data_IF_907407804417
#
_entry.id   IF_907407804417
#
_cell.length_a   1.000
_cell.length_b   1.000
_cell.length_c   1.000
_cell.angle_alpha   90.00
_cell.angle_beta   90.00
_cell.angle_gamma   90.00
#
_symmetry.space_group_name_H-M   'P 1'
#
loop_
_entity.id
_entity.type
_entity.pdbx_description
1 polymer ?
#
# COMPACT_ATOMS: atom_id res chain seq x y z
N UNK A 1 -63.59 -21.93 41.13
CA UNK A 1 -62.14 -21.22 41.47
C UNK A 1 -61.38 -22.12 40.83
N UNK A 2 -61.14 -22.78 39.97
CA UNK A 2 -59.77 -23.32 39.15
C UNK A 2 -59.89 -22.67 37.84
N UNK A 3 -60.11 -21.84 37.05
CA UNK A 3 -60.25 -21.04 36.09
C UNK A 3 -58.84 -19.78 36.06
N UNK A 4 -58.61 -19.24 37.25
CA UNK A 4 -58.02 -18.43 37.98
C UNK A 4 -56.33 -18.53 37.27
N UNK A 5 -55.91 -20.16 38.19
CA UNK A 5 -54.46 -20.57 38.60
C UNK A 5 -54.29 -20.76 36.70
N UNK A 6 -54.39 -21.65 35.88
CA UNK A 6 -54.31 -21.95 34.74
C UNK A 6 -53.98 -20.79 33.76
N UNK A 7 -54.45 -19.84 33.74
CA UNK A 7 -54.56 -18.63 32.61
C UNK A 7 -53.24 -18.00 33.92
N UNK A 8 -52.63 -17.75 34.63
CA UNK A 8 -51.59 -16.86 35.73
C UNK A 8 -50.29 -18.09 35.29
N UNK A 9 -50.65 -19.59 35.26
CA UNK A 9 -49.28 -19.89 34.77
C UNK A 9 -49.17 -20.16 33.39
N UNK A 10 -50.22 -20.06 32.33
CA UNK A 10 -49.57 -19.87 31.04
C UNK A 10 -49.10 -18.57 30.62
N UNK A 11 -49.45 -17.15 31.35
CA UNK A 11 -48.82 -15.78 31.53
C UNK A 11 -47.25 -15.92 31.62
N UNK A 12 -47.16 -16.72 32.75
CA UNK A 12 -45.57 -16.62 33.66
C UNK A 12 -44.82 -17.76 32.31
N UNK A 13 -45.65 -18.64 31.52
CA UNK A 13 -44.56 -19.82 31.06
C UNK A 13 -44.48 -18.63 29.89
N UNK A 14 -45.03 -18.39 29.04
CA UNK A 14 -45.00 -17.28 27.93
C UNK A 14 -44.06 -16.04 28.17
N UNK A 15 -44.04 -15.55 29.20
CA UNK A 15 -43.32 -14.29 29.55
C UNK A 15 -42.09 -14.69 29.71
N UNK A 16 -41.59 -15.97 30.27
CA UNK A 16 -40.16 -16.50 30.89
C UNK A 16 -39.76 -16.99 29.06
N UNK A 17 -40.18 -17.45 28.51
CA UNK A 17 -39.83 -18.16 26.99
C UNK A 17 -39.77 -17.11 26.46
N UNK A 18 -40.31 -15.39 26.27
CA UNK A 18 -40.02 -14.24 25.27
C UNK A 18 -38.67 -13.64 26.03
N UNK A 19 -38.23 -13.33 27.21
CA UNK A 19 -37.24 -12.79 27.55
C UNK A 19 -36.43 -13.51 27.02
N UNK A 20 -36.44 -15.43 27.66
CA UNK A 20 -35.36 -15.94 26.89
C UNK A 20 -34.87 -15.61 25.20
N UNK A 21 -35.99 -15.32 24.66
CA UNK A 21 -36.10 -15.20 22.98
C UNK A 21 -35.36 -13.94 22.74
N UNK A 22 -35.96 -12.96 23.79
CA UNK A 22 -34.93 -11.86 23.79
C UNK A 22 -33.81 -11.32 23.52
N UNK A 23 -33.17 -12.28 24.94
CA UNK A 23 -31.84 -12.64 24.74
C UNK A 23 -30.90 -13.31 24.51
N UNK A 24 -31.54 -14.34 23.39
CA UNK A 24 -30.74 -15.28 22.79
C UNK A 24 -30.72 -14.03 21.42
N UNK A 25 -31.60 -13.25 20.88
CA UNK A 25 -31.68 -11.97 19.70
C UNK A 25 -30.98 -11.38 20.39
N UNK A 26 -30.60 -11.02 21.04
CA UNK A 26 -29.46 -9.84 22.04
C UNK A 26 -27.74 -10.18 21.25
N UNK A 27 -27.73 -11.38 21.71
CA UNK A 27 -26.77 -11.98 21.74
C UNK A 27 -26.18 -12.70 20.19
N UNK A 28 -27.03 -12.67 19.54
CA UNK A 28 -26.85 -12.88 18.08
C UNK A 28 -26.31 -11.67 17.47
N UNK A 29 -27.05 -10.65 17.94
CA UNK A 29 -26.68 -9.31 17.43
C UNK A 29 -25.47 -8.55 17.31
N UNK A 30 -24.33 -9.27 18.92
CA UNK A 30 -22.87 -8.55 18.91
C UNK A 30 -22.28 -9.53 18.21
N UNK A 31 -22.32 -10.33 17.59
CA UNK A 31 -21.37 -11.18 16.52
C UNK A 31 -21.53 -10.70 14.89
N UNK A 32 -21.99 -9.71 14.68
CA UNK A 32 -20.81 -8.94 13.57
C UNK A 32 -20.67 -7.70 13.34
N UNK A 33 -20.03 -7.60 14.55
CA UNK A 33 -18.76 -6.54 14.42
C UNK A 33 -17.84 -7.15 13.52
N UNK A 34 -17.70 -6.70 12.11
CA UNK A 34 -16.39 -7.03 11.04
C UNK A 34 -15.33 -5.65 11.57
N UNK A 35 -14.50 -6.55 11.99
CA UNK A 35 -12.93 -5.73 13.18
C UNK A 35 -12.56 -5.29 11.62
N UNK A 36 -12.96 -4.45 10.96
CA UNK A 36 -12.08 -3.27 9.83
C UNK A 36 -10.83 -3.04 10.91
N UNK A 37 -9.92 -3.39 9.98
CA UNK A 37 -7.85 -2.81 10.58
C UNK A 37 -8.33 -1.32 11.23
N UNK A 38 -7.69 -1.28 11.79
CA UNK A 38 -7.56 0.02 12.72
C UNK A 38 -6.81 1.02 12.03
N UNK A 39 -7.27 1.92 11.41
CA UNK A 39 -6.52 3.08 11.05
C UNK A 39 -6.69 4.37 11.45
N UNK A 40 -5.42 4.74 11.37
CA UNK A 40 -4.59 5.65 12.35
C UNK A 40 -4.09 7.16 11.13
N UNK A 41 -4.19 8.60 11.29
CA UNK A 41 -2.92 9.14 10.89
C UNK A 41 -1.82 8.98 12.20
N UNK A 42 -0.63 8.95 11.91
CA UNK A 42 0.41 9.35 12.42
C UNK A 42 1.24 10.54 11.76
N UNK A 43 1.59 11.53 12.77
CA UNK A 43 2.46 12.51 12.81
C UNK A 43 3.99 12.17 12.87
N UNK A 44 4.64 12.80 12.25
CA UNK A 44 6.04 12.89 12.57
C UNK A 44 6.88 13.72 11.48
N UNK A 45 8.27 13.63 11.50
CA UNK A 45 8.70 15.55 11.13
C UNK A 45 10.24 14.77 10.32
N UNK A 46 10.64 15.45 9.25
CA UNK A 46 11.44 15.57 8.60
C UNK A 46 12.44 17.04 9.03
N UNK A 47 12.83 17.50 9.65
CA UNK A 47 13.37 18.71 10.23
C UNK A 47 12.19 19.35 11.13
N UNK A 48 12.00 20.47 10.27
CA UNK A 48 10.66 21.66 10.71
C UNK A 48 9.93 21.18 9.84
N UNK A 49 9.62 20.51 9.09
CA UNK A 49 8.79 19.60 7.95
C UNK A 49 8.02 18.72 8.68
N UNK A 50 6.27 18.82 8.90
CA UNK A 50 5.54 18.03 9.31
C UNK A 50 4.79 17.51 8.04
N UNK A 51 5.05 15.49 8.67
CA UNK A 51 4.77 14.73 7.59
C UNK A 51 3.31 14.00 8.48
N UNK A 52 2.47 13.46 7.76
CA UNK A 52 1.55 12.99 8.45
C UNK A 52 0.74 11.82 7.25
N UNK A 53 1.68 10.39 7.51
CA UNK A 53 0.95 9.27 7.28
C UNK A 53 0.21 8.58 7.73
N UNK A 54 -0.47 7.42 6.89
CA UNK A 54 -1.83 6.89 7.60
C UNK A 54 -1.12 5.07 7.79
N UNK A 55 -1.73 5.25 9.02
CA UNK A 55 -1.19 3.55 9.54
C UNK A 55 -2.99 2.74 9.41
N UNK A 56 -2.57 1.68 9.02
CA UNK A 56 -3.44 0.70 8.65
C UNK A 56 -3.33 -1.08 9.65
N UNK A 57 -3.63 -1.18 10.66
CA UNK A 57 -3.35 -2.08 11.73
C UNK A 57 -4.15 -3.14 11.40
N UNK A 58 -3.69 -4.72 10.47
CA UNK A 58 -4.95 -5.52 10.59
C UNK A 58 -5.33 -6.10 12.18
N UNK A 59 -6.41 -6.44 12.05
CA UNK A 59 -7.62 -6.71 13.08
C UNK A 59 -7.02 -8.38 13.21
N UNK A 60 -6.29 -9.10 12.22
CA UNK A 60 -5.58 -10.37 12.53
C UNK A 60 -3.99 -10.62 11.64
N UNK A 61 -3.14 -10.00 12.43
CA UNK A 61 -1.94 -10.60 11.99
C UNK A 61 -1.56 -11.13 11.92
N UNK A 62 -0.70 -11.52 10.77
CA UNK A 62 0.12 -12.41 10.86
C UNK A 62 0.74 -12.89 11.56
N UNK A 63 1.81 -13.82 11.30
CA UNK A 63 2.91 -14.65 12.11
C UNK A 63 4.37 -13.39 11.72
N UNK A 64 5.00 -13.02 12.85
CA UNK A 64 5.77 -12.39 12.88
C UNK A 64 5.77 -10.56 12.95
N UNK A 65 4.12 -10.80 12.23
CA UNK A 65 3.36 -9.08 12.48
C UNK A 65 4.18 -8.63 10.54
N UNK A 66 4.21 -8.74 9.81
CA UNK A 66 5.01 -8.41 8.70
C UNK A 66 4.73 -7.10 8.52
N UNK A 67 5.41 -6.06 7.59
CA UNK A 67 4.75 -4.78 6.97
C UNK A 67 4.89 -4.31 5.87
N UNK A 68 4.29 -3.41 5.53
CA UNK A 68 4.10 -3.08 4.10
C UNK A 68 4.26 -1.56 3.98
N UNK A 69 5.62 -1.03 3.43
CA UNK A 69 5.05 0.53 3.34
C UNK A 69 5.06 0.82 2.43
N UNK A 70 3.47 1.87 2.19
CA UNK A 70 3.30 1.84 0.47
C UNK A 70 3.34 3.25 0.12
N UNK A 71 4.17 3.75 -0.90
CA UNK A 71 4.35 5.23 -1.43
C UNK A 71 3.86 5.58 -2.52
N UNK A 72 2.88 6.35 -2.31
CA UNK A 72 1.54 6.93 -2.76
C UNK A 72 2.19 7.79 -4.10
N UNK A 73 1.23 7.58 -5.27
CA UNK A 73 1.14 8.30 -6.38
C UNK A 73 1.59 10.07 -5.92
N UNK A 74 1.79 10.33 -7.43
CA UNK A 74 2.29 11.92 -7.17
C UNK A 74 1.34 12.76 -6.63
N UNK A 75 -0.33 12.55 -6.93
CA UNK A 75 -0.98 13.66 -5.64
C UNK A 75 -0.95 12.91 -4.04
N UNK A 76 0.13 12.57 -3.53
CA UNK A 76 -0.15 12.00 -2.57
C UNK A 76 -0.68 10.86 -1.67
N UNK A 77 -1.27 11.22 -0.55
CA UNK A 77 -2.25 9.99 0.22
C UNK A 77 -3.67 10.26 -0.55
N UNK A 78 -3.76 9.30 -1.49
CA UNK A 78 -5.07 9.48 -2.18
C UNK A 78 -6.12 8.22 -1.69
N UNK A 79 -7.26 8.32 -2.10
CA UNK A 79 -8.03 6.58 -1.85
C UNK A 79 -7.60 5.70 -2.25
N UNK A 80 -6.58 5.65 -3.89
CA UNK A 80 -5.88 4.32 -4.04
C UNK A 80 -4.91 3.85 -3.28
N UNK A 81 -3.60 4.64 -2.53
CA UNK A 81 -3.13 4.07 -1.80
C UNK A 81 -4.08 3.70 -0.60
N UNK A 82 -5.12 4.54 0.07
CA UNK A 82 -5.54 4.29 1.49
C UNK A 82 -6.11 2.58 0.70
N UNK A 83 -7.03 2.22 -0.07
CA UNK A 83 -7.71 1.17 -0.21
C UNK A 83 -6.79 0.15 -0.15
N UNK A 84 -5.32 0.16 -1.00
CA UNK A 84 -4.12 -1.02 -0.96
C UNK A 84 -3.94 -1.51 0.71
N UNK A 85 -3.63 -0.30 1.23
CA UNK A 85 -3.38 -0.28 2.95
C UNK A 85 -4.56 -0.97 3.49
N UNK A 86 -5.45 -0.62 3.10
CA UNK A 86 -7.20 -1.51 3.49
C UNK A 86 -6.90 -2.88 3.12
N UNK A 87 -6.53 -3.01 1.84
CA UNK A 87 -6.61 -4.88 1.45
C UNK A 87 -5.15 -4.92 2.00
N UNK A 88 -4.29 -4.81 2.11
CA UNK A 88 -3.42 -5.35 2.86
C UNK A 88 -3.55 -5.64 4.19
N UNK A 89 -3.99 -4.98 5.38
CA UNK A 89 -4.63 -5.29 6.31
C UNK A 89 -5.52 -6.23 6.73
N UNK A 90 -6.77 -6.40 5.76
CA UNK A 90 -7.27 -7.38 5.81
C UNK A 90 -6.88 -8.87 5.59
N UNK A 91 -5.49 -9.12 4.86
CA UNK A 91 -4.67 -10.09 4.76
C UNK A 91 -4.01 -10.26 6.01
N UNK A 92 -3.52 -9.01 6.65
CA UNK A 92 -3.04 -9.38 8.13
C UNK A 92 -1.46 -8.41 8.10
N UNK A 93 -1.38 -7.58 7.19
CA UNK A 93 -0.36 -7.32 7.21
C UNK A 93 -0.19 -5.69 7.70
N UNK A 94 0.60 -5.79 8.98
CA UNK A 94 0.60 -4.08 9.17
C UNK A 94 0.84 -3.02 8.40
N UNK A 95 -0.20 -2.10 7.87
CA UNK A 95 0.03 -1.43 6.14
C UNK A 95 1.02 0.07 6.87
N UNK A 96 1.41 1.18 5.73
CA UNK A 96 1.34 2.58 6.60
C UNK A 96 1.94 3.05 4.99
N UNK A 97 0.78 4.07 4.20
CA UNK A 97 1.22 4.87 3.72
C UNK A 97 2.02 6.11 3.70
N UNK A 98 2.83 6.50 3.37
CA UNK A 98 4.01 7.44 3.56
C UNK A 98 3.41 8.74 2.72
N UNK A 99 3.35 9.84 3.78
CA UNK A 99 3.30 11.25 3.58
C UNK A 99 4.91 11.74 2.77
N UNK A 100 4.72 11.78 1.93
CA UNK A 100 6.57 12.51 0.88
C UNK A 100 6.64 13.70 1.03
N UNK A 101 5.36 14.66 0.57
CA UNK A 101 5.27 15.75 0.38
C UNK A 101 5.61 16.98 1.52
N UNK A 102 4.53 16.54 3.05
CA UNK A 102 4.44 17.34 4.04
C UNK A 102 2.89 17.67 4.08
N UNK A 103 2.21 18.22 5.51
CA UNK A 103 0.82 18.58 5.45
C UNK A 103 0.49 19.73 4.64
N UNK A 104 1.03 20.71 4.70
CA UNK A 104 1.27 22.34 4.00
C UNK A 104 1.47 21.91 2.59
N UNK A 105 2.20 20.77 1.95
CA UNK A 105 3.43 20.72 0.72
C UNK A 105 2.22 19.95 -0.38
N UNK A 106 1.39 19.26 0.05
CA UNK A 106 0.63 18.49 -0.46
C UNK A 106 -0.11 18.79 -2.03
N UNK A 107 0.02 18.46 -3.43
CA UNK A 107 0.20 19.19 -4.40
C UNK A 107 -1.84 19.15 -4.12
N UNK A 108 -2.43 20.05 -5.10
CA UNK A 108 -3.86 20.10 -5.07
C UNK A 108 -4.27 20.36 -6.48
N UNK A 109 -3.37 20.34 -6.93
CA UNK A 109 -3.53 20.14 -8.78
C UNK A 109 -2.87 19.01 -9.11
N UNK A 110 -2.88 18.83 -10.46
CA UNK A 110 -1.74 17.73 -11.25
C UNK A 110 -0.35 19.21 -11.87
N UNK A 111 -0.99 20.26 -12.21
CA UNK A 111 0.38 21.12 -12.33
C UNK A 111 1.38 21.06 -11.29
N UNK A 112 0.45 21.22 -9.63
CA UNK A 112 1.77 21.15 -8.30
C UNK A 112 2.06 19.97 -8.43
N UNK A 113 1.22 18.92 -8.66
CA UNK A 113 1.89 17.27 -8.13
C UNK A 113 3.35 16.89 -9.46
N UNK A 114 2.74 17.09 -10.44
CA UNK A 114 4.26 17.58 -11.58
C UNK A 114 5.48 18.21 -10.70
N UNK A 115 5.09 19.11 -10.53
CA UNK A 115 6.61 20.09 -9.68
C UNK A 115 7.04 19.82 -8.87
N UNK A 116 6.39 19.10 -7.94
CA UNK A 116 6.90 18.34 -6.41
C UNK A 116 7.49 16.91 -6.76
N UNK A 117 6.71 16.27 -7.51
CA UNK A 117 7.31 14.99 -7.80
C UNK A 117 8.43 14.90 -8.65
N UNK A 118 8.81 15.77 -9.40
CA UNK A 118 9.89 16.56 -10.32
C UNK A 118 11.17 17.10 -9.48
N UNK A 119 10.16 17.93 -8.61
CA UNK A 119 11.51 18.29 -7.27
C UNK A 119 12.10 16.91 -6.50
N UNK A 120 11.53 16.06 -6.20
CA UNK A 120 12.14 15.02 -5.28
C UNK A 120 12.37 13.96 -6.20
N UNK A 121 12.30 13.88 -7.69
CA UNK A 121 13.07 12.87 -8.53
C UNK A 121 14.73 13.75 -8.54
N UNK A 122 14.82 14.89 -8.50
CA UNK A 122 15.95 15.52 -8.59
C UNK A 122 17.08 15.45 -7.18
N UNK A 123 15.89 16.10 -6.06
CA UNK A 123 17.06 15.84 -5.11
C UNK A 123 16.41 14.73 -4.41
N UNK A 124 17.30 13.70 -4.66
CA UNK A 124 16.96 12.26 -4.60
C UNK A 124 17.26 11.40 -3.02
N UNK A 125 18.45 12.14 -2.46
CA UNK A 125 18.35 12.33 -1.29
C UNK A 125 17.58 12.67 -0.23
N UNK A 126 16.67 13.80 -0.18
CA UNK A 126 15.68 14.15 0.36
C UNK A 126 14.34 12.82 -0.06
N UNK A 127 14.20 12.66 -1.10
CA UNK A 127 13.24 11.56 -0.99
C UNK A 127 13.68 10.57 -0.81
N UNK A 128 14.86 9.87 -0.31
CA UNK A 128 15.52 8.45 0.60
C UNK A 128 14.94 9.01 1.87
N UNK A 129 15.54 10.34 2.19
CA UNK A 129 15.07 10.40 3.75
C UNK A 129 13.61 10.25 4.55
N UNK A 130 12.83 11.28 2.98
CA UNK A 130 11.31 10.68 3.28
C UNK A 130 10.87 9.70 3.74
N UNK A 131 11.20 8.28 2.74
CA UNK A 131 10.97 7.47 2.49
C UNK A 131 11.64 6.69 3.63
N UNK A 132 12.70 6.50 4.26
CA UNK A 132 13.93 5.85 5.53
C UNK A 132 12.48 6.73 6.87
N UNK A 133 12.07 7.91 6.77
CA UNK A 133 11.36 8.42 8.07
C UNK A 133 10.02 7.18 7.96
N UNK A 134 9.30 7.38 6.73
CA UNK A 134 8.14 6.67 6.69
C UNK A 134 7.96 5.12 7.21
N UNK A 135 9.15 4.27 6.84
CA UNK A 135 9.89 3.36 7.40
C UNK A 135 9.70 3.11 8.69
N UNK A 136 10.37 4.07 9.01
CA UNK A 136 10.69 4.24 10.57
C UNK A 136 9.27 4.00 11.50
N UNK A 137 8.30 5.04 11.02
CA UNK A 137 7.04 5.10 11.57
C UNK A 137 6.00 4.13 10.93
N UNK A 138 6.41 3.35 9.92
CA UNK A 138 5.64 1.37 10.12
C UNK A 138 6.37 0.54 11.19
N UNK A 139 7.47 0.56 11.63
CA UNK A 139 7.92 -0.17 12.96
C UNK A 139 7.20 0.07 13.81
N UNK A 140 7.84 1.63 13.88
CA UNK A 140 7.15 2.36 15.49
C UNK A 140 5.33 1.53 15.72
N UNK A 141 4.84 1.53 14.76
CA UNK A 141 3.31 0.89 14.41
C UNK A 141 3.30 -0.26 14.70
N UNK A 142 4.67 -1.01 15.11
CA UNK A 142 4.99 -2.53 15.19
C UNK A 142 4.97 -3.65 14.21
N UNK A 143 4.89 -3.27 13.62
CA UNK A 143 5.65 -4.15 11.63
C UNK A 143 7.02 -4.55 12.42
N UNK A 144 7.24 -5.81 12.10
CA UNK A 144 8.25 -6.43 12.31
C UNK A 144 9.40 -6.45 11.39
N UNK A 145 10.93 -5.27 12.05
CA UNK A 145 11.78 -4.56 11.09
C UNK A 145 12.69 -5.79 10.10
N UNK A 146 12.21 -7.03 10.85
CA UNK A 146 13.10 -8.00 9.60
C UNK A 146 12.27 -8.45 8.36
N UNK A 147 11.06 -8.03 8.82
CA UNK A 147 9.72 -8.56 7.73
C UNK A 147 9.15 -7.34 7.20
N UNK A 148 9.79 -6.62 6.43
CA UNK A 148 8.78 -5.55 5.43
C UNK A 148 9.37 -5.86 4.07
N UNK A 149 8.58 -5.28 3.37
CA UNK A 149 8.29 -4.92 1.91
C UNK A 149 7.80 -3.36 1.83
N UNK A 150 8.96 -2.45 0.91
CA UNK A 150 8.61 -0.99 0.28
C UNK A 150 8.00 -1.23 -0.58
N UNK A 151 6.51 -0.68 -1.24
CA UNK A 151 5.85 -0.33 -2.85
C UNK A 151 5.54 0.60 -3.20
N UNK A 152 4.80 0.79 -4.08
CA UNK A 152 4.75 2.08 -4.35
C UNK A 152 4.28 2.15 -6.06
N UNK A 153 3.19 3.16 -6.08
CA UNK A 153 3.00 3.55 -7.43
C UNK A 153 2.82 4.80 -8.11
N UNK A 154 3.20 4.90 -9.20
CA UNK A 154 3.75 6.10 -10.47
C UNK A 154 4.99 6.28 -9.60
N UNK A 155 4.67 7.91 -8.85
CA UNK A 155 6.18 8.64 -8.21
C UNK A 155 6.27 7.79 -6.95
N UNK A 156 5.44 6.96 -6.49
CA UNK A 156 6.26 5.97 -5.28
C UNK A 156 6.36 4.67 -5.56
N UNK A 157 6.37 4.28 -7.02
CA UNK A 157 7.21 3.20 -7.21
C UNK A 157 8.36 3.51 -8.15
N UNK A 158 8.63 4.99 -8.17
CA UNK A 158 10.08 5.26 -8.34
C UNK A 158 10.82 5.36 -6.99
N UNK A 159 9.96 5.58 -6.05
CA UNK A 159 10.23 5.71 -4.64
C UNK A 159 10.88 4.01 -4.01
N UNK A 160 10.14 3.09 -4.65
CA UNK A 160 10.08 1.72 -4.14
C UNK A 160 11.81 1.39 -5.14
N UNK A 161 11.41 1.88 -6.15
CA UNK A 161 13.05 1.81 -7.00
C UNK A 161 14.08 1.93 -6.22
N UNK A 162 14.09 3.24 -5.78
CA UNK A 162 15.41 4.21 -4.92
C UNK A 162 14.96 3.67 -3.52
N UNK A 163 14.75 2.76 -3.08
CA UNK A 163 14.33 2.11 -1.52
C UNK A 163 15.32 1.02 -2.20
N UNK A 164 15.47 0.51 -2.96
CA UNK A 164 16.25 -1.16 -3.29
C UNK A 164 17.82 -0.08 -3.43
N UNK A 165 18.19 1.02 -4.54
CA UNK A 165 19.23 1.81 -4.82
C UNK A 165 20.14 1.91 -3.78
N UNK A 166 19.66 2.27 -2.54
CA UNK A 166 19.66 2.98 -1.38
C UNK A 166 20.29 1.48 -0.64
N UNK A 167 20.03 0.13 -1.11
CA UNK A 167 20.16 -1.26 -0.20
C UNK A 167 19.46 -0.65 0.96
N UNK A 168 17.89 -0.06 1.16
CA UNK A 168 17.26 0.32 2.10
C UNK A 168 17.05 -1.24 3.09
N UNK A 169 17.07 -1.35 4.53
CA UNK A 169 16.84 -2.90 4.97
C UNK A 169 15.45 -3.17 5.32
N UNK A 170 15.29 -3.72 4.12
CA UNK A 170 13.56 -4.58 3.92
C UNK A 170 14.42 -5.50 3.10
N UNK A 171 12.94 -6.30 3.34
CA UNK A 171 13.46 -7.78 2.12
C UNK A 171 12.82 -7.67 1.02
N UNK A 172 12.28 -7.11 0.79
CA UNK A 172 11.78 -6.82 -0.88
C UNK A 172 10.71 -5.22 -0.96
N UNK A 173 10.87 -5.25 -2.52
CA UNK A 173 10.29 -3.50 -2.93
C UNK A 173 9.41 -4.07 -4.06
N UNK A 174 8.31 -3.26 -4.47
CA UNK A 174 7.67 -3.26 -5.65
C UNK A 174 7.13 -2.33 -6.33
N UNK A 175 7.62 -1.89 -7.41
CA UNK A 175 7.12 -0.67 -8.48
C UNK A 175 5.60 -1.02 -9.29
N UNK A 176 4.83 -0.43 -8.95
CA UNK A 176 3.74 -0.06 -9.37
C UNK A 176 3.61 0.64 -10.60
N UNK A 177 4.06 0.41 -12.20
CA UNK A 177 3.91 2.01 -13.34
C UNK A 177 4.67 3.02 -12.47
N UNK A 178 5.93 2.86 -12.04
CA UNK A 178 7.18 3.45 -11.95
C UNK A 178 8.04 3.76 -12.62
N UNK A 179 8.50 4.90 -12.61
CA UNK A 179 9.16 5.75 -13.47
C UNK A 179 10.75 5.03 -13.30
N UNK A 180 11.51 4.36 -13.77
CA UNK A 180 12.44 3.59 -13.55
C UNK A 180 14.09 4.49 -14.03
N UNK A 181 14.21 5.63 -14.55
CA UNK A 181 15.37 6.57 -14.64
C UNK A 181 15.79 6.28 -13.79
N UNK A 182 17.46 6.38 -13.68
CA UNK A 182 18.42 6.56 -12.58
C UNK A 182 19.02 7.55 -13.06
N UNK A 183 19.83 8.81 -12.33
CA UNK A 183 20.92 9.58 -12.86
C UNK A 183 22.20 8.81 -13.03
N UNK A 184 22.61 8.89 -14.03
CA UNK A 184 23.72 7.82 -14.81
C UNK A 184 24.75 8.14 -13.98
N UNK A 185 25.23 9.91 -13.15
CA UNK A 185 26.63 9.89 -12.61
C UNK A 185 26.70 9.40 -11.07
N UNK A 186 25.27 8.70 -10.38
CA UNK A 186 25.61 7.63 -9.02
C UNK A 186 26.12 6.30 -9.47
N UNK A 187 26.86 6.05 -8.62
CA UNK A 187 27.38 4.47 -8.42
C UNK A 187 26.50 3.46 -8.37
N UNK A 188 26.26 2.46 -9.17
CA UNK A 188 25.81 1.11 -8.83
C UNK A 188 26.46 0.22 -7.91
N UNK A 189 25.24 0.34 -6.70
CA UNK A 189 25.66 -0.44 -5.80
C UNK A 189 24.83 -1.82 -5.52
N UNK A 190 25.49 -3.05 -5.05
CA UNK A 190 24.73 -4.03 -4.54
C UNK A 190 23.52 -4.08 -4.22
N UNK A 191 22.63 -4.38 -4.77
CA UNK A 191 20.76 -4.43 -4.13
C UNK A 191 20.59 -5.71 -3.73
N UNK A 192 20.62 -6.08 -1.74
CA UNK A 192 20.12 -7.20 -1.22
C UNK A 192 18.42 -7.52 -1.34
N UNK A 193 17.41 -6.16 -1.32
CA UNK A 193 16.34 -6.69 -0.97
C UNK A 193 16.14 -7.02 -2.38
N UNK A 194 14.76 -8.32 -2.65
CA UNK A 194 14.08 -8.36 -3.57
C UNK A 194 13.38 -7.35 -4.56
N UNK A 195 13.72 -7.84 -5.53
CA UNK A 195 13.08 -6.44 -6.85
C UNK A 195 12.02 -7.11 -7.79
N UNK A 196 10.38 -6.39 -7.06
CA UNK A 196 9.73 -6.84 -8.15
C UNK A 196 9.19 -5.88 -8.94
N UNK A 197 9.06 -4.98 -10.70
CA UNK A 197 8.63 -4.34 -11.32
C UNK A 197 7.19 -4.82 -12.03
N UNK A 198 6.60 -4.56 -11.68
CA UNK A 198 4.98 -4.28 -12.15
C UNK A 198 4.67 -3.36 -13.68
N UNK A 199 4.54 -3.58 -14.75
CA UNK A 199 4.94 -2.68 -16.01
C UNK A 199 3.80 -3.01 -16.57
N UNK A 200 3.40 -1.04 -17.29
CA UNK A 200 2.74 -1.63 -18.26
C UNK A 200 3.11 -1.62 -19.98
N UNK A 201 2.77 -2.63 -20.50
CA UNK A 201 3.60 -3.00 -21.73
C UNK A 201 3.79 -1.45 -23.08
N UNK A 202 3.11 -0.61 -22.60
CA UNK A 202 2.82 0.53 -23.31
C UNK A 202 2.68 1.31 -22.79
N UNK A 203 3.63 1.84 -21.71
CA UNK A 203 3.18 2.65 -21.01
C UNK A 203 4.11 3.79 -21.63
N UNK A 204 4.08 5.15 -22.35
CA UNK A 204 4.26 6.38 -22.92
C UNK A 204 5.70 6.76 -22.63
N UNK A 205 5.87 6.15 -20.83
CA UNK A 205 6.82 7.40 -19.89
C UNK A 205 8.01 6.83 -19.56
N UNK A 206 8.06 5.49 -20.22
CA UNK A 206 9.37 4.79 -19.82
C UNK A 206 9.83 4.04 -21.17
N UNK A 207 10.98 4.99 -21.62
CA UNK A 207 11.47 4.41 -22.82
C UNK A 207 11.41 2.93 -23.33
N UNK A 208 12.32 2.17 -24.09
CA UNK A 208 13.09 1.06 -24.09
C UNK A 208 14.45 0.94 -23.80
N UNK A 209 14.73 1.68 -23.85
CA UNK A 209 16.19 2.72 -23.34
C UNK A 209 16.51 2.53 -21.96
N UNK A 210 15.31 3.41 -20.79
CA UNK A 210 14.89 3.36 -19.76
C UNK A 210 15.32 1.61 -19.51
N UNK A 211 13.99 0.69 -19.81
CA UNK A 211 13.46 -0.42 -19.36
C UNK A 211 15.21 -1.60 -19.30
N UNK A 212 15.88 -1.20 -20.37
CA UNK A 212 17.20 -1.84 -20.62
C UNK A 212 18.68 -1.31 -19.72
N UNK A 213 18.03 0.01 -19.49
CA UNK A 213 19.16 0.63 -18.37
C UNK A 213 18.89 0.13 -16.90
N UNK A 214 17.57 0.00 -16.61
CA UNK A 214 17.34 -0.47 -15.28
C UNK A 214 17.62 -2.42 -14.98
N UNK A 215 17.53 -3.06 -16.29
CA UNK A 215 17.51 -4.41 -15.91
C UNK A 215 19.20 -4.37 -16.00
N UNK A 216 20.16 -3.53 -16.78
CA UNK A 216 21.31 -3.62 -16.70
C UNK A 216 21.95 -3.18 -15.72
N UNK A 217 21.48 -2.14 -14.54
CA UNK A 217 21.24 -1.83 -13.10
C UNK A 217 21.33 -3.15 -12.29
N UNK A 218 19.86 -3.42 -12.73
CA UNK A 218 19.98 -4.73 -11.97
C UNK A 218 20.76 -5.74 -11.48
N UNK A 219 21.31 -5.72 -12.96
CA UNK A 219 22.40 -6.96 -13.59
C UNK A 219 23.50 -6.69 -12.75
N UNK A 220 23.87 -5.53 -12.66
CA UNK A 220 25.47 -5.01 -12.14
C UNK A 220 25.16 -4.74 -10.57
N UNK A 221 24.19 -4.63 -9.81
CA UNK A 221 23.94 -4.66 -8.72
C UNK A 221 23.74 -6.08 -7.99
N UNK A 222 23.80 -6.93 -9.02
CA UNK A 222 23.78 -8.38 -8.23
C UNK A 222 21.89 -8.68 -7.81
N UNK A 223 21.57 -7.78 -7.98
CA UNK A 223 20.02 -7.70 -7.52
C UNK A 223 19.53 -9.31 -7.85
N UNK A 224 18.07 -9.80 -7.23
CA UNK A 224 16.83 -10.65 -7.42
C UNK A 224 16.19 -9.87 -7.54
N UNK A 225 15.40 -10.00 -9.18
CA UNK A 225 14.60 -9.43 -9.42
C UNK A 225 14.07 -10.13 -10.69
N UNK A 226 12.57 -9.13 -10.64
CA UNK A 226 11.70 -9.84 -11.66
C UNK A 226 10.86 -8.56 -12.14
N UNK A 227 10.72 -8.55 -13.81
CA UNK A 227 9.79 -7.81 -14.07
C UNK A 227 8.79 -8.23 -15.29
N UNK A 228 7.75 -7.93 -14.67
CA UNK A 228 6.31 -8.30 -15.63
C UNK A 228 5.56 -7.17 -16.04
N UNK A 229 5.64 -7.61 -17.89
CA UNK A 229 4.87 -6.74 -18.49
C UNK A 229 3.22 -7.22 -18.37
N UNK A 230 2.52 -5.83 -18.26
CA UNK A 230 1.17 -6.03 -18.92
C UNK A 230 0.50 -5.37 -20.08
N UNK A 231 0.00 -6.46 -20.66
CA UNK A 231 -0.27 -6.28 -22.20
C UNK A 231 -1.81 -5.24 -22.24
N UNK A 232 -1.45 -4.67 -23.12
CA UNK A 232 -2.48 -3.59 -23.42
C UNK A 232 -2.94 -2.26 -21.86
N UNK A 233 -1.68 -2.53 -21.36
CA UNK A 233 -1.81 -1.11 -19.97
C UNK A 233 -0.65 -0.15 -20.25
N UNK A 234 -1.01 1.21 -20.09
CA UNK A 234 -0.26 1.88 -19.41
C UNK A 234 -0.28 2.62 -18.84
N UNK A 235 0.46 3.88 -18.51
CA UNK A 235 0.68 4.65 -17.03
C UNK A 235 -0.40 4.24 -16.44
N UNK A 236 -0.75 4.07 -14.63
CA UNK A 236 -1.23 4.24 -13.80
C UNK A 236 -2.41 3.12 -14.07
N UNK A 237 -2.38 1.56 -14.52
CA UNK A 237 -3.31 0.68 -14.65
C UNK A 237 -3.53 0.20 -13.75
N UNK A 238 -3.26 0.39 -12.21
CA UNK A 238 -3.63 0.26 -11.43
C UNK A 238 -5.04 1.45 -10.63
N UNK A 239 -5.05 2.68 -10.98
CA UNK A 239 -5.81 3.78 -10.42
C UNK A 239 -7.29 3.60 -11.08
N UNK A 240 -8.24 3.42 -10.83
CA UNK A 240 -9.60 3.72 -11.24
C UNK A 240 -10.23 4.46 -11.74
N UNK A 241 -9.49 6.03 -11.07
CA UNK A 241 -9.28 7.32 -11.52
C UNK A 241 -8.76 7.63 -12.29
N UNK A 242 -7.62 7.01 -12.80
CA UNK A 242 -7.00 7.20 -14.53
C UNK A 242 -8.09 7.26 -15.68
N UNK A 243 -9.20 6.96 -15.50
CA UNK A 243 -9.90 6.72 -16.62
C UNK A 243 -9.47 5.58 -17.46
N UNK A 244 -10.65 5.26 -18.58
CA UNK A 244 -10.39 3.90 -19.61
C UNK A 244 -9.67 4.17 -21.25
N UNK A 245 -9.29 5.61 -20.78
CA UNK A 245 -8.85 6.06 -22.65
C UNK A 245 -6.47 5.89 -22.43
N UNK A 246 -6.16 4.96 -22.91
CA UNK A 246 -5.12 4.37 -23.64
C UNK A 246 -4.23 5.78 -23.99
N UNK A 247 -5.18 6.28 -25.01
CA UNK A 247 -4.48 7.43 -25.78
C UNK A 247 -4.17 8.65 -24.98
N UNK A 248 -4.42 8.47 -24.00
CA UNK A 248 -3.95 10.20 -22.31
C UNK A 248 -2.50 9.37 -21.68
N UNK A 249 -2.24 8.14 -22.44
CA UNK A 249 -0.77 7.99 -21.46
C UNK A 249 -0.88 7.29 -20.26
N UNK A 250 -2.10 7.19 -19.82
CA UNK A 250 -2.21 6.94 -17.79
C UNK A 250 -3.96 6.26 -18.01
N UNK A 251 -4.16 5.55 -17.88
CA UNK A 251 -5.74 4.69 -18.01
C UNK A 251 -5.62 3.46 -17.07
N UNK A 252 -6.90 3.55 -16.32
CA UNK A 252 -6.75 2.06 -15.90
C UNK A 252 -6.95 0.93 -16.32
N UNK A 253 -6.74 -0.42 -16.21
CA UNK A 253 -6.70 -1.77 -16.78
C UNK A 253 -7.09 -3.13 -15.90
N UNK A 254 -8.35 -3.79 -16.02
CA UNK A 254 -8.71 -4.32 -14.99
C UNK A 254 -8.03 -5.46 -14.57
N UNK A 255 -7.44 -6.02 -16.05
CA UNK A 255 -6.85 -7.36 -15.82
C UNK A 255 -5.32 -6.76 -15.49
N UNK A 256 -4.49 -5.66 -15.88
CA UNK A 256 -3.38 -5.93 -15.20
C UNK A 256 -3.35 -5.39 -13.62
N UNK A 257 -4.27 -4.67 -13.30
CA UNK A 257 -4.52 -4.36 -12.05
C UNK A 257 -4.59 -5.52 -11.25
N UNK A 258 -5.67 -6.51 -11.48
CA UNK A 258 -5.69 -7.61 -11.08
C UNK A 258 -4.52 -8.59 -10.50
N UNK A 259 -4.52 -9.08 -12.03
CA UNK A 259 -2.68 -9.88 -11.78
C UNK A 259 -1.49 -9.15 -11.30
N UNK A 260 -1.28 -7.84 -11.33
CA UNK A 260 -0.78 -7.35 -10.78
C UNK A 260 -0.77 -6.98 -8.89
N UNK A 261 -1.59 -7.12 -8.73
CA UNK A 261 -1.84 -7.28 -7.19
C UNK A 261 -1.77 -8.92 -6.91
N UNK A 262 -2.11 -10.13 -7.80
CA UNK A 262 -1.72 -11.13 -7.62
C UNK A 262 -0.26 -11.77 -7.34
N UNK A 263 0.29 -11.12 -8.55
CA UNK A 263 2.07 -10.82 -8.95
C UNK A 263 2.48 -10.50 -6.93
N UNK A 264 2.17 -9.25 -6.59
CA UNK A 264 2.02 -8.60 -5.37
C UNK A 264 2.44 -9.80 -4.26
N UNK A 265 1.22 -10.83 -4.40
CA UNK A 265 0.79 -11.45 -3.01
C UNK A 265 1.35 -12.49 -3.26
N UNK A 266 1.68 -12.95 -4.33
CA UNK A 266 2.75 -14.02 -4.75
C UNK A 266 4.22 -13.95 -3.84
N UNK A 267 4.89 -12.19 -4.71
CA UNK A 267 5.75 -11.90 -4.58
C UNK A 267 5.74 -11.88 -2.50
N UNK A 268 4.75 -11.95 -1.93
CA UNK A 268 4.71 -11.09 -0.63
C UNK A 268 5.42 -12.34 0.55
N UNK A 269 4.54 -13.73 -0.49
CA UNK A 269 4.46 -15.05 0.17
C UNK A 269 5.82 -15.48 0.35
N UNK A 270 6.57 -15.01 -0.66
CA UNK A 270 8.01 -15.46 -0.89
C UNK A 270 9.15 -14.89 -0.56
N UNK A 271 9.00 -13.36 0.30
CA UNK A 271 10.28 -12.86 1.03
C UNK A 271 9.39 -12.66 2.34
N UNK A 272 8.25 -12.87 2.95
CA UNK A 272 7.81 -12.38 4.13
C UNK A 272 7.19 -14.09 4.66
#
# INVERSE_FOLDING_TARGET
MFHGLLLTFIFQKIKKNMKFKLLFLAIMVQSTFSTFGQTKTVEYKDGNQILSGISVKPSKPLKNNPGILILPAWMGIDDHAKDSANRLADLGYTAFVADIYGVDQRPTNYAEAGQKAGYFKKNIKEYQTRIQLALAQLIKQGANPEDIVVMGYCFGGSGAVEAARTNMKVKGIVSFHGGLGRDETRTIETITPKVLILHGADDPYESKEEIEKLQNEMRTAKADWQMTYYANAVHSFTDKNAGNDNSKGAAYNEKAEKRSWEALLTFLKEVL
#
